data_IF_913226146085
#
_entry.id   IF_913226146085
#
_cell.length_a   1.000
_cell.length_b   1.000
_cell.length_c   1.000
_cell.angle_alpha   90.00
_cell.angle_beta   90.00
_cell.angle_gamma   90.00
#
_symmetry.space_group_name_H-M   'P 1'
#
loop_
_entity.id
_entity.type
_entity.pdbx_description
1 polymer ?
#
# COMPACT_ATOMS: atom_id res chain seq x y z
N UNK A 1 14.47 -10.99 4.93
CA UNK A 1 13.07 -11.17 3.61
C UNK A 1 13.18 -9.36 3.29
N UNK A 2 13.31 -9.66 2.31
CA UNK A 2 12.94 -7.85 1.80
C UNK A 2 10.95 -7.86 1.73
N UNK A 3 10.61 -6.54 2.22
CA UNK A 3 9.11 -6.53 2.17
C UNK A 3 8.99 -5.04 0.90
N UNK A 4 7.72 -5.13 0.98
CA UNK A 4 7.15 -4.51 -0.37
C UNK A 4 7.25 -2.80 0.00
N UNK A 5 7.84 -2.34 -0.98
CA UNK A 5 8.24 -0.86 -1.28
C UNK A 5 7.36 0.30 -0.67
N UNK A 6 6.07 -0.51 -1.40
CA UNK A 6 4.67 0.28 -1.55
C UNK A 6 4.60 1.33 -0.25
N UNK A 7 4.55 3.01 0.09
CA UNK A 7 4.30 3.45 1.56
C UNK A 7 3.16 4.04 1.20
N UNK A 8 2.31 3.37 2.45
CA UNK A 8 0.75 4.52 2.26
C UNK A 8 0.93 5.46 2.67
N UNK A 9 0.06 6.40 2.04
CA UNK A 9 0.41 8.02 2.33
C UNK A 9 -0.98 8.09 3.60
N UNK A 10 -1.69 7.24 4.35
CA UNK A 10 -2.95 7.83 4.60
C UNK A 10 -2.55 7.03 6.37
N UNK A 11 -2.18 8.09 6.74
CA UNK A 11 -2.08 8.58 8.60
C UNK A 11 -1.04 8.58 8.92
N UNK A 12 0.38 8.39 7.99
CA UNK A 12 1.67 8.59 8.18
C UNK A 12 1.97 7.57 7.02
N UNK A 13 3.68 7.19 7.15
CA UNK A 13 4.22 6.64 6.02
C UNK A 13 4.23 5.32 6.85
N UNK A 14 3.17 4.21 6.24
CA UNK A 14 3.38 3.20 6.75
C UNK A 14 3.74 2.13 5.64
N UNK A 15 4.99 1.82 5.54
CA UNK A 15 5.14 0.40 4.98
C UNK A 15 4.57 -0.45 4.53
N UNK A 16 3.86 -1.34 3.28
CA UNK A 16 3.06 -2.34 3.06
C UNK A 16 4.12 -3.67 4.03
N UNK A 17 3.54 -4.72 4.49
CA UNK A 17 3.84 -5.47 5.49
C UNK A 17 4.25 -6.77 4.35
N UNK A 18 3.89 -7.39 3.08
CA UNK A 18 4.11 -8.00 2.57
C UNK A 18 5.11 -8.56 1.94
N UNK A 19 5.22 -9.39 1.10
CA UNK A 19 6.98 -9.98 0.79
C UNK A 19 6.95 -9.46 -0.56
N UNK A 20 8.33 -9.76 -0.81
CA UNK A 20 8.43 -8.33 -2.56
C UNK A 20 8.31 -9.43 -3.64
N UNK A 21 7.94 -9.56 -4.49
CA UNK A 21 7.80 -10.38 -5.58
C UNK A 21 8.37 -9.71 -6.70
N UNK A 22 7.99 -7.99 -7.34
CA UNK A 22 8.54 -7.90 -8.57
C UNK A 22 8.46 -6.27 -8.95
N UNK A 23 10.20 -5.74 -9.22
CA UNK A 23 10.24 -4.33 -9.05
C UNK A 23 10.11 -4.02 -7.64
N UNK A 24 10.38 -4.85 -6.63
CA UNK A 24 10.18 -4.11 -5.38
C UNK A 24 8.72 -3.87 -4.64
N UNK A 25 7.79 -4.57 -5.34
CA UNK A 25 6.53 -4.73 -4.94
C UNK A 25 5.96 -6.16 -4.60
N UNK A 26 4.95 -5.93 -3.10
CA UNK A 26 4.24 -7.30 -3.86
C UNK A 26 3.56 -7.55 -5.12
N UNK A 27 2.81 -8.84 -5.02
CA UNK A 27 2.04 -9.23 -6.15
C UNK A 27 0.85 -8.05 -6.33
N UNK A 28 0.13 -7.75 -5.29
CA UNK A 28 -0.81 -6.99 -5.76
C UNK A 28 -0.43 -5.66 -5.99
N UNK A 29 0.82 -4.36 -5.24
CA UNK A 29 1.18 -3.30 -5.93
C UNK A 29 1.90 -3.53 -6.77
N UNK A 30 2.58 -4.80 -7.21
CA UNK A 30 2.75 -5.08 -9.04
C UNK A 30 1.59 -5.21 -10.02
N UNK A 31 0.32 -5.62 -9.42
CA UNK A 31 -0.70 -5.49 -10.27
C UNK A 31 -1.12 -4.05 -10.25
N UNK A 32 -0.89 -2.96 -9.22
CA UNK A 32 -1.51 -2.29 -9.17
C UNK A 32 -0.36 -0.66 -10.41
N UNK A 33 1.03 -1.41 -10.33
CA UNK A 33 2.05 -0.46 -11.16
C UNK A 33 1.92 -1.35 -12.51
N UNK A 34 1.30 -2.35 -13.06
CA UNK A 34 1.08 -2.73 -14.34
C UNK A 34 -0.33 -1.80 -14.89
N UNK A 35 -1.12 -1.30 -13.70
CA UNK A 35 -2.40 -1.11 -14.33
C UNK A 35 -2.20 0.84 -14.66
N UNK A 36 -0.98 1.12 -13.73
CA UNK A 36 -0.56 2.35 -13.91
C UNK A 36 -1.18 3.33 -13.08
N UNK A 37 -1.67 2.34 -11.72
CA UNK A 37 -2.51 3.34 -10.44
C UNK A 37 -1.41 2.93 -9.30
N UNK A 38 -0.11 2.94 -10.04
CA UNK A 38 0.84 3.60 -8.62
C UNK A 38 2.02 3.82 -9.98
N UNK A 39 2.85 4.52 -9.38
CA UNK A 39 4.27 4.90 -10.19
C UNK A 39 5.36 3.74 -9.60
N UNK A 40 6.39 4.22 -10.23
CA UNK A 40 7.49 3.14 -9.95
C UNK A 40 8.10 3.69 -8.21
N UNK A 41 8.13 4.18 -7.93
CA UNK A 41 7.92 4.96 -6.72
C UNK A 41 7.07 4.21 -5.49
N UNK A 42 6.52 3.69 -6.23
CA UNK A 42 5.22 3.12 -5.11
C UNK A 42 4.44 4.24 -4.46
N UNK A 43 3.76 5.00 -5.01
CA UNK A 43 3.05 6.49 -5.28
C UNK A 43 1.81 6.23 -5.55
N UNK A 44 0.92 5.93 -5.23
CA UNK A 44 -0.29 6.13 -6.28
C UNK A 44 -0.74 7.54 -6.86
N UNK A 45 -1.16 7.09 -8.03
CA UNK A 45 -0.59 7.59 -9.13
C UNK A 45 -2.29 9.08 -8.93
N UNK A 46 -2.18 10.25 -9.61
CA UNK A 46 -3.28 11.15 -9.64
C UNK A 46 -4.25 10.98 -10.12
N UNK A 47 -3.99 10.05 -11.04
CA UNK A 47 -5.29 9.61 -12.06
C UNK A 47 -6.02 8.37 -11.74
N UNK A 48 -5.95 8.00 -10.41
CA UNK A 48 -6.94 7.35 -9.49
C UNK A 48 -7.92 8.31 -8.72
N UNK A 49 -8.76 8.59 -9.04
CA UNK A 49 -9.95 9.67 -8.55
C UNK A 49 -10.64 8.60 -7.87
N UNK A 50 -11.01 7.25 -7.97
CA UNK A 50 -12.15 6.36 -7.34
C UNK A 50 -11.85 6.24 -5.54
N UNK A 51 -12.31 6.81 -4.83
CA UNK A 51 -11.79 6.84 -3.66
C UNK A 51 -11.41 5.32 -2.35
N UNK A 52 -12.52 4.53 -3.06
CA UNK A 52 -12.10 2.92 -2.33
C UNK A 52 -11.46 2.41 -3.15
N UNK A 53 -10.70 3.10 -4.31
CA UNK A 53 -10.02 2.30 -4.71
C UNK A 53 -8.49 2.50 -3.88
N UNK A 54 -8.50 4.01 -4.05
CA UNK A 54 -6.98 4.29 -3.17
C UNK A 54 -7.04 3.76 -1.95
N UNK A 55 -8.35 3.43 -1.17
CA UNK A 55 -8.14 2.99 0.07
C UNK A 55 -7.56 1.70 0.25
N UNK A 56 -8.07 0.36 -1.02
CA UNK A 56 -7.87 -0.51 -1.26
C UNK A 56 -6.48 -0.66 -1.60
N UNK A 57 -6.01 0.10 -2.17
CA UNK A 57 -4.22 0.69 -2.22
C UNK A 57 -3.44 1.17 -0.95
N UNK A 58 -3.53 1.95 -0.54
CA UNK A 58 -3.32 1.98 0.60
C UNK A 58 -3.28 0.78 1.79
N UNK A 59 -4.12 0.57 2.13
CA UNK A 59 -4.38 -0.54 3.32
C UNK A 59 -4.05 -2.44 2.91
N UNK A 60 -3.25 -2.43 1.55
CA UNK A 60 -3.09 -3.82 1.12
C UNK A 60 -1.94 -3.63 1.85
N UNK A 61 -1.92 -5.08 3.03
CA UNK A 61 -0.47 -5.61 3.53
C UNK A 61 -0.24 -4.78 4.41
N UNK A 62 -1.12 -4.12 5.29
CA UNK A 62 -1.06 -3.11 6.43
C UNK A 62 -1.77 -4.39 7.58
N UNK A 63 -1.10 -4.55 8.62
CA UNK A 63 -1.94 -5.50 9.71
C UNK A 63 -3.32 -4.96 10.08
N UNK A 64 -3.99 -5.24 10.38
CA UNK A 64 -5.06 -5.22 10.79
C UNK A 64 -4.73 -4.09 12.67
N UNK A 65 -5.59 -2.49 12.57
CA UNK A 65 -5.16 -1.90 13.23
C UNK A 65 -4.95 -2.45 14.54
N UNK A 66 -4.08 -2.24 15.30
CA UNK A 66 -3.87 -2.82 16.59
C UNK A 66 -5.07 -2.31 17.38
N UNK A 67 -5.80 -2.31 17.43
CA UNK A 67 -7.17 -1.46 18.48
C UNK A 67 -6.08 -1.28 20.00
N UNK A 68 -5.76 -0.15 20.10
CA UNK A 68 -5.21 0.46 21.66
C UNK A 68 -6.37 0.62 22.29
N UNK A 69 -6.70 -0.45 22.43
CA UNK A 69 -8.08 -0.66 23.29
C UNK A 69 -7.37 0.64 24.94
N UNK A 70 -7.67 2.18 24.50
CA UNK A 70 -7.40 2.51 25.46
C UNK A 70 -8.54 2.03 26.31
N UNK A 71 -8.73 1.40 27.36
CA UNK A 71 -9.69 1.19 28.52
C UNK A 71 -9.23 2.40 29.14
N UNK A 72 -10.17 3.10 29.55
CA UNK A 72 -10.57 3.98 30.87
C UNK A 72 -11.00 3.90 31.40
#
# INVERSE_FOLDING_TARGET
>A
MDRCRFTSSWGGVVRCGEPVYRLGFCRFHFDCYVRGEIDIRGVISERVTDQERRRQINFHGLPPARTTTSAA
#
